data_IF_525572813307
#
_entry.id   IF_525572813307
#
_cell.length_a   1.000
_cell.length_b   1.000
_cell.length_c   1.000
_cell.angle_alpha   90.00
_cell.angle_beta   90.00
_cell.angle_gamma   90.00
#
_symmetry.space_group_name_H-M   'P 1'
#
loop_
_entity.id
_entity.type
_entity.pdbx_description
1 polymer ?
#
# COMPACT_ATOMS: atom_id res chain seq x y z
N UNK A 1 3.39 18.91 -2.74
CA UNK A 1 2.24 18.22 -2.04
C UNK A 1 2.11 18.45 -0.53
N UNK A 2 0.90 18.29 0.18
CA UNK A 2 0.44 17.98 1.41
C UNK A 2 0.97 16.40 1.71
N UNK A 3 0.36 15.12 0.83
CA UNK A 3 0.90 14.31 0.91
C UNK A 3 0.98 13.50 -0.81
N UNK A 4 1.45 12.24 -0.30
CA UNK A 4 1.58 11.70 -1.64
C UNK A 4 1.45 9.76 -1.40
N UNK A 5 0.69 9.65 -2.72
CA UNK A 5 0.54 8.00 -1.87
C UNK A 5 0.64 7.32 -3.10
N UNK A 6 1.24 5.94 -2.80
CA UNK A 6 0.92 4.47 -3.89
C UNK A 6 0.02 3.24 -3.68
N UNK A 7 -1.05 3.02 -4.05
CA UNK A 7 -1.74 2.11 -3.96
C UNK A 7 -1.82 0.81 -5.00
N UNK A 8 -1.82 -0.29 -4.09
CA UNK A 8 -1.65 -1.40 -5.09
C UNK A 8 -2.82 -2.19 -4.82
N UNK A 9 -3.46 -3.14 -5.71
CA UNK A 9 -4.60 -3.45 -5.67
C UNK A 9 -4.68 -5.07 -6.29
N UNK A 10 -5.13 -5.81 -5.89
CA UNK A 10 -5.36 -7.61 -6.26
C UNK A 10 -5.78 -7.37 -7.84
N UNK A 11 -6.43 -7.10 -8.39
CA UNK A 11 -7.09 -6.49 -9.50
C UNK A 11 -5.76 -6.45 -10.62
N UNK A 12 -4.38 -5.99 -10.15
CA UNK A 12 -3.12 -5.74 -10.64
C UNK A 12 -3.46 -4.16 -11.01
N UNK A 13 -4.26 -3.14 -11.04
CA UNK A 13 -4.30 -1.94 -10.71
C UNK A 13 -3.39 -1.67 -9.19
N UNK A 14 -2.57 -0.34 -10.34
CA UNK A 14 -1.69 0.70 -9.34
C UNK A 14 -1.94 2.28 -9.43
N UNK A 15 -1.97 3.14 -8.55
CA UNK A 15 -2.56 3.98 -8.04
C UNK A 15 -1.68 5.39 -7.73
N UNK A 16 -1.54 5.97 -8.06
CA UNK A 16 -0.02 7.09 -7.47
C UNK A 16 -1.28 8.45 -7.33
N UNK A 17 -1.06 8.91 -6.49
CA UNK A 17 -1.90 10.22 -5.93
C UNK A 17 -1.19 11.13 -5.02
N UNK A 18 -1.03 12.48 -5.16
CA UNK A 18 -0.90 13.79 -4.81
C UNK A 18 -1.77 13.99 -4.01
N UNK A 19 -1.53 14.32 -2.85
CA UNK A 19 -3.16 15.77 -2.31
C UNK A 19 -2.43 16.68 -1.68
N UNK A 20 -3.67 18.02 -2.40
CA UNK A 20 -3.28 19.24 -1.89
C UNK A 20 -1.81 19.35 -2.56
N UNK A 21 -1.60 19.46 -4.06
CA UNK A 21 -0.54 19.57 -4.56
C UNK A 21 -0.39 20.69 -5.82
N UNK A 22 0.64 22.03 -5.14
CA UNK A 22 0.58 22.82 -6.21
C UNK A 22 1.03 22.29 -7.72
N UNK A 23 1.90 21.53 -7.57
CA UNK A 23 3.44 21.41 -8.65
C UNK A 23 2.79 20.05 -9.34
N UNK A 24 1.84 20.27 -10.98
CA UNK A 24 1.48 19.21 -11.08
C UNK A 24 2.65 19.13 -12.44
N UNK A 25 3.14 19.44 -12.95
CA UNK A 25 3.78 18.97 -13.71
C UNK A 25 4.75 18.09 -13.36
N UNK A 26 5.84 18.94 -12.19
CA UNK A 26 6.93 18.15 -11.88
C UNK A 26 6.06 16.84 -10.56
N UNK A 27 5.11 16.82 -10.42
CA UNK A 27 4.30 15.42 -9.92
C UNK A 27 4.11 14.10 -11.10
N UNK A 28 3.88 14.63 -12.20
CA UNK A 28 3.77 13.91 -13.56
C UNK A 28 5.46 12.95 -13.73
N UNK A 29 6.43 13.90 -13.92
CA UNK A 29 7.90 13.67 -13.61
C UNK A 29 8.01 12.54 -12.93
N UNK A 30 7.71 13.11 -11.64
CA UNK A 30 8.50 11.99 -10.36
C UNK A 30 7.24 10.92 -10.18
N UNK A 31 6.23 10.45 -11.05
CA UNK A 31 5.74 9.37 -11.22
C UNK A 31 6.75 9.20 -12.66
N UNK A 32 7.04 9.12 -13.38
CA UNK A 32 8.03 8.57 -14.64
C UNK A 32 8.90 8.24 -14.44
N UNK A 33 9.54 9.03 -13.47
CA UNK A 33 10.96 8.56 -12.76
C UNK A 33 11.10 7.15 -11.51
N UNK A 34 10.04 7.33 -10.59
CA UNK A 34 9.84 6.11 -10.04
C UNK A 34 10.05 5.07 -10.47
N UNK A 35 10.17 4.39 -11.85
CA UNK A 35 10.95 2.94 -12.26
C UNK A 35 12.31 2.88 -12.20
N UNK A 36 12.98 3.85 -12.28
CA UNK A 36 14.41 3.94 -12.82
C UNK A 36 15.05 4.20 -10.97
N UNK A 37 14.61 4.78 -10.28
CA UNK A 37 14.43 5.07 -8.61
C UNK A 37 14.41 3.71 -7.52
N UNK A 38 13.55 2.77 -8.04
CA UNK A 38 13.27 1.51 -7.72
C UNK A 38 14.09 0.59 -8.49
N UNK A 39 15.01 0.73 -9.55
CA UNK A 39 16.11 -0.36 -9.39
C UNK A 39 17.41 0.34 -8.91
N UNK A 40 18.03 1.69 -8.57
CA UNK A 40 18.81 1.91 -8.03
C UNK A 40 18.11 2.15 -6.40
N UNK A 41 17.53 1.71 -5.40
CA UNK A 41 17.28 1.68 -4.59
C UNK A 41 17.49 0.62 -3.86
N UNK A 42 18.78 1.27 -2.79
CA UNK A 42 19.72 0.34 -2.23
C UNK A 42 19.53 0.38 -0.74
N UNK A 43 18.97 -0.21 -0.07
CA UNK A 43 18.81 -0.35 1.59
C UNK A 43 19.81 -0.95 2.57
N UNK A 44 20.16 -0.88 3.74
CA UNK A 44 20.48 -1.41 4.92
C UNK A 44 19.59 -2.77 5.12
N UNK A 45 20.06 -3.71 5.59
CA UNK A 45 18.47 -4.44 5.88
C UNK A 45 18.24 -3.88 7.39
N UNK A 46 18.57 -3.18 8.60
CA UNK A 46 17.76 -2.39 9.14
C UNK A 46 16.37 -1.52 8.02
N UNK A 47 16.41 -1.01 7.26
CA UNK A 47 15.97 -0.17 7.09
C UNK A 47 14.90 -0.90 6.00
N UNK A 48 14.80 -2.32 5.48
CA UNK A 48 14.31 -3.00 5.20
C UNK A 48 13.22 -3.55 5.95
N UNK A 49 13.73 -4.17 7.25
CA UNK A 49 13.05 -4.14 8.37
C UNK A 49 12.07 -3.34 8.46
N UNK A 50 12.55 -1.94 8.13
CA UNK A 50 11.30 -0.84 8.33
C UNK A 50 10.09 -0.74 7.55
N UNK A 51 10.74 -1.39 6.45
CA UNK A 51 9.27 -1.19 5.72
C UNK A 51 8.09 -2.23 5.44
N UNK A 52 9.38 -3.68 6.12
CA UNK A 52 8.45 -4.60 6.50
C UNK A 52 7.54 -4.36 7.61
N UNK A 53 7.96 -3.73 8.58
CA UNK A 53 7.07 -3.59 10.05
C UNK A 53 5.95 -2.92 9.57
N UNK A 54 6.41 -1.96 8.59
CA UNK A 54 5.33 -0.76 8.41
C UNK A 54 4.41 -1.63 7.46
N UNK A 55 4.48 -2.29 6.47
CA UNK A 55 3.52 -2.93 5.73
C UNK A 55 2.66 -3.84 6.88
N UNK A 56 3.27 -4.80 7.65
CA UNK A 56 2.32 -5.89 8.46
C UNK A 56 1.73 -4.83 9.81
N UNK A 57 1.69 -3.64 10.00
CA UNK A 57 1.34 -3.11 11.24
C UNK A 57 0.04 -3.06 11.00
N UNK A 58 -0.70 -2.83 9.26
CA UNK A 58 -2.16 -2.41 8.99
C UNK A 58 -2.60 -4.08 9.22
N UNK A 59 -2.32 -5.24 9.43
CA UNK A 59 -2.82 -6.95 9.68
C UNK A 59 -3.29 -6.68 11.30
N UNK A 60 -1.70 -5.98 12.10
CA UNK A 60 -2.15 -6.28 13.61
C UNK A 60 -3.10 -5.27 14.48
N UNK A 61 -4.02 -4.80 13.04
CA UNK A 61 -5.08 -3.30 13.87
C UNK A 61 -6.05 -5.02 14.54
N UNK A 62 -6.41 -4.30 16.03
CA UNK A 62 -7.32 -4.88 17.19
C UNK A 62 -8.61 -4.88 16.44
N UNK A 63 -9.06 -5.78 15.44
CA UNK A 63 -10.95 -5.74 14.94
C UNK A 63 -12.04 -5.61 15.91
N UNK A 64 -12.43 -4.94 16.62
CA UNK A 64 -13.24 -4.94 17.37
C UNK A 64 -15.05 -5.87 16.25
N UNK A 65 -15.75 -6.59 17.40
CA UNK A 65 -17.19 -6.96 17.43
C UNK A 65 -17.50 -6.56 15.90
N UNK A 66 -17.70 -5.19 15.84
CA UNK A 66 -18.02 -4.38 15.03
C UNK A 66 -17.66 -4.78 13.12
N UNK A 67 -16.04 -4.66 13.46
CA UNK A 67 -15.44 -4.67 11.99
C UNK A 67 -15.26 -6.17 11.58
N UNK A 68 -14.94 -7.49 12.27
CA UNK A 68 -15.23 -8.39 11.93
C UNK A 68 -16.21 -9.07 10.90
N UNK A 69 -17.72 -8.53 11.05
CA UNK A 69 -19.04 -8.97 10.45
C UNK A 69 -18.50 -8.30 8.94
N UNK A 70 -18.24 -6.80 8.26
CA UNK A 70 -17.92 -6.65 7.13
C UNK A 70 -16.36 -6.92 6.50
N UNK A 71 -15.84 -8.00 7.36
CA UNK A 71 -14.52 -8.32 6.74
C UNK A 71 -15.02 -9.87 6.19
N UNK A 72 -15.37 -10.54 7.01
CA UNK A 72 -16.21 -11.53 6.99
C UNK A 72 -16.85 -11.91 5.64
N UNK A 73 -17.85 -10.59 5.49
CA UNK A 73 -18.79 -10.37 4.05
C UNK A 73 -17.89 -9.88 2.87
N UNK A 74 -16.77 -9.56 3.17
CA UNK A 74 -15.89 -8.71 2.07
C UNK A 74 -14.94 -10.03 1.42
N UNK A 75 -14.68 -10.54 2.31
CA UNK A 75 -14.02 -12.19 2.59
C UNK A 75 -14.67 -13.05 1.07
N UNK A 76 -16.32 -13.19 2.00
CA UNK A 76 -16.73 -14.16 0.92
C UNK A 76 -17.07 -14.17 -0.19
N UNK A 77 -17.58 -12.58 -0.63
CA UNK A 77 -17.64 -12.35 -1.79
C UNK A 77 -17.01 -12.22 -2.96
N UNK A 78 -15.26 -12.16 -2.36
CA UNK A 78 -14.23 -11.53 -3.35
C UNK A 78 -13.63 -12.95 -3.42
N UNK A 79 -14.18 -14.04 -3.02
CA UNK A 79 -13.71 -15.41 -3.04
C UNK A 79 -12.41 -15.69 -2.49
N UNK A 80 -12.01 -14.66 -1.68
CA UNK A 80 -10.73 -14.47 -0.89
C UNK A 80 -10.24 -15.39 0.43
N UNK A 81 -9.86 -16.26 0.12
CA UNK A 81 -9.77 -17.04 1.41
C UNK A 81 -8.28 -17.00 2.49
N UNK A 82 -8.51 -17.29 3.51
CA UNK A 82 -7.94 -16.99 4.35
C UNK A 82 -6.67 -17.39 4.93
N UNK A 83 -6.26 -18.59 3.93
CA UNK A 83 -5.17 -19.28 3.79
C UNK A 83 -4.37 -18.41 2.68
N UNK A 84 -4.89 -17.29 2.24
CA UNK A 84 -4.24 -16.63 0.83
C UNK A 84 -3.52 -15.51 1.47
N UNK A 85 -4.58 -14.77 2.02
CA UNK A 85 -3.90 -13.65 3.31
C UNK A 85 -2.83 -14.29 4.15
N UNK A 86 -1.68 -13.09 4.76
CA UNK A 86 -0.37 -13.38 5.69
C UNK A 86 -1.43 -12.99 6.85
N UNK A 87 -1.21 -14.29 8.03
CA UNK A 87 -1.21 -14.26 9.23
C UNK A 87 -0.57 -13.46 9.77
#
# INVERSE_FOLDING_TARGET
AYGAFANFYDDGNMIFCSYRDPNLLETLDVYKELPQYLRDFTLTDREMRKYIIGTMSSLDLPMTPALRGPRAMGMYFSGAKLEDKVE
#
